data_IF_520153594891
#
_entry.id   IF_520153594891
#
_cell.length_a   1.000
_cell.length_b   1.000
_cell.length_c   1.000
_cell.angle_alpha   90.00
_cell.angle_beta   90.00
_cell.angle_gamma   90.00
#
_symmetry.space_group_name_H-M   'P 1'
#
loop_
_entity.id
_entity.type
_entity.pdbx_description
1 polymer ?
#
# COMPACT_ATOMS: atom_id res chain seq x y z
N UNK A 1 -26.83 8.76 5.29
CA UNK A 1 -25.90 7.79 6.38
C UNK A 1 -25.39 6.62 5.87
N UNK A 2 -24.21 6.62 5.07
CA UNK A 2 -23.59 5.42 4.49
C UNK A 2 -22.89 4.75 4.74
N UNK A 3 -23.12 3.27 5.32
CA UNK A 3 -21.97 2.63 6.25
C UNK A 3 -20.95 2.43 5.82
N UNK A 4 -19.55 2.52 5.93
CA UNK A 4 -18.48 2.15 5.15
C UNK A 4 -18.37 0.29 5.90
N UNK A 5 -19.27 -0.57 5.30
CA UNK A 5 -18.32 -2.00 5.23
C UNK A 5 -17.45 -2.23 5.12
N UNK A 6 -16.00 -1.74 5.67
CA UNK A 6 -14.45 -1.98 6.33
C UNK A 6 -14.99 -3.41 5.95
N UNK A 7 -14.41 -4.45 5.29
CA UNK A 7 -14.55 -6.15 4.56
C UNK A 7 -13.93 -6.63 6.04
N UNK A 8 -14.43 -7.25 6.94
CA UNK A 8 -13.53 -7.56 8.06
C UNK A 8 -13.13 -9.25 7.40
N UNK A 9 -11.48 -8.89 7.47
CA UNK A 9 -10.66 -10.03 7.06
C UNK A 9 -11.32 -10.99 8.58
N UNK A 10 -11.54 -12.02 8.04
CA UNK A 10 -11.53 -13.41 9.07
C UNK A 10 -9.69 -13.84 9.31
N UNK A 11 -9.19 -13.25 10.19
CA UNK A 11 -7.98 -13.24 10.67
C UNK A 11 -8.28 -15.02 10.99
N UNK A 12 -6.96 -15.87 10.17
CA UNK A 12 -6.59 -16.85 10.80
C UNK A 12 -6.12 -17.25 11.80
N UNK A 13 -7.07 -18.31 12.63
CA UNK A 13 -7.34 -18.86 13.70
C UNK A 13 -5.47 -18.71 14.75
N UNK A 14 -5.28 -18.45 15.74
CA UNK A 14 -3.86 -18.78 16.12
C UNK A 14 -3.22 -20.29 16.04
N UNK A 15 -4.09 -21.14 15.64
CA UNK A 15 -3.80 -22.34 15.81
C UNK A 15 -3.39 -22.70 14.35
N UNK A 16 -4.03 -22.57 13.40
CA UNK A 16 -3.23 -22.52 12.36
C UNK A 16 -2.24 -21.85 12.24
N UNK A 17 -2.06 -20.63 12.60
CA UNK A 17 -0.86 -19.83 12.57
C UNK A 17 0.72 -20.97 13.47
N UNK A 18 0.02 -20.79 14.72
CA UNK A 18 1.14 -21.74 15.62
C UNK A 18 1.30 -23.66 14.86
N UNK A 19 0.57 -24.04 14.12
CA UNK A 19 1.02 -24.86 12.99
C UNK A 19 1.93 -24.95 11.93
N UNK A 20 1.86 -23.38 10.94
CA UNK A 20 2.38 -22.99 9.84
C UNK A 20 3.98 -22.62 10.24
N UNK A 21 4.33 -22.04 11.69
CA UNK A 21 5.25 -21.35 12.04
C UNK A 21 6.24 -22.30 11.67
N UNK A 22 6.28 -23.63 11.16
CA UNK A 22 7.27 -24.78 11.62
C UNK A 22 8.09 -24.92 10.24
N UNK A 23 6.95 -24.11 9.09
CA UNK A 23 7.43 -24.10 7.92
C UNK A 23 7.38 -22.88 6.80
N UNK A 24 7.61 -21.71 7.87
CA UNK A 24 7.23 -20.72 7.23
C UNK A 24 7.89 -19.54 7.87
N UNK A 25 8.96 -18.94 7.73
CA UNK A 25 9.36 -18.09 8.15
C UNK A 25 8.98 -16.45 8.42
N UNK A 26 8.35 -15.98 7.58
CA UNK A 26 7.04 -15.19 7.26
C UNK A 26 5.74 -15.03 6.64
N UNK A 27 4.83 -14.36 7.25
CA UNK A 27 3.92 -14.09 7.02
C UNK A 27 3.61 -12.66 6.32
N UNK A 28 3.43 -12.50 4.72
CA UNK A 28 3.09 -11.03 4.00
C UNK A 28 1.50 -10.95 4.25
N UNK A 29 1.39 -9.60 4.82
CA UNK A 29 0.62 -8.98 4.76
C UNK A 29 0.40 -8.21 3.62
N UNK A 30 -0.33 -8.48 2.41
CA UNK A 30 -0.28 -7.74 1.28
C UNK A 30 -1.37 -7.48 1.27
N UNK A 31 -0.70 -5.60 1.59
CA UNK A 31 -1.39 -4.29 1.38
C UNK A 31 -1.97 -3.83 0.49
N UNK A 32 -1.23 -4.15 -0.93
CA UNK A 32 -1.79 -3.59 -2.09
C UNK A 32 -2.74 -3.71 -2.97
N UNK A 33 -2.88 -3.09 -4.13
CA UNK A 33 -4.20 -3.43 -4.65
C UNK A 33 -5.41 -3.14 -3.88
N UNK A 34 -5.66 -1.75 -2.99
CA UNK A 34 -6.71 -1.70 -1.90
C UNK A 34 -8.01 -1.48 -3.08
N UNK A 35 -8.33 -0.77 -4.51
CA UNK A 35 -8.68 -0.34 -5.05
C UNK A 35 -9.83 -2.09 -5.93
N UNK A 36 -9.03 -3.25 -5.80
CA UNK A 36 -9.60 -4.38 -6.86
C UNK A 36 -11.08 -4.89 -5.99
N UNK A 37 -11.55 -4.57 -4.74
CA UNK A 37 -12.60 -4.96 -3.96
C UNK A 37 -14.14 -4.11 -3.74
N UNK A 38 -13.90 -3.15 -4.01
CA UNK A 38 -14.69 -2.31 -3.24
C UNK A 38 -15.25 -1.12 -3.72
N UNK A 39 -14.77 -0.50 -4.61
CA UNK A 39 -15.16 1.25 -4.37
C UNK A 39 -14.47 2.01 -6.25
N UNK A 40 -15.22 1.77 -7.24
CA UNK A 40 -14.77 2.62 -8.37
C UNK A 40 -14.87 4.39 -8.17
N UNK A 41 -14.29 4.56 -6.80
CA UNK A 41 -14.48 6.05 -6.47
C UNK A 41 -13.40 6.47 -5.83
N UNK A 42 -12.39 5.22 -5.14
CA UNK A 42 -11.65 5.76 -4.03
C UNK A 42 -9.98 5.53 -4.92
N UNK A 43 -9.23 6.97 -4.78
CA UNK A 43 -8.06 7.43 -4.80
C UNK A 43 -6.90 6.90 -4.82
N UNK A 44 -6.83 5.89 -3.30
CA UNK A 44 -5.90 5.48 -2.39
C UNK A 44 -5.31 4.12 -2.84
N UNK A 45 -4.33 4.08 -3.09
CA UNK A 45 -3.49 2.63 -3.51
C UNK A 45 -3.20 1.86 -2.63
N UNK A 46 -3.23 2.19 -1.23
CA UNK A 46 -3.25 1.56 -0.18
C UNK A 46 -3.18 2.04 1.18
N UNK A 47 -4.49 2.51 1.45
CA UNK A 47 -4.30 3.45 2.31
C UNK A 47 -3.62 3.48 3.91
N UNK A 48 -3.41 4.42 4.59
CA UNK A 48 -2.25 4.12 5.67
C UNK A 48 -3.34 3.04 7.15
N UNK A 49 -4.29 3.92 7.19
CA UNK A 49 -5.38 3.28 7.79
C UNK A 49 -5.92 1.85 7.75
N UNK A 50 -6.14 1.67 6.55
CA UNK A 50 -6.51 0.71 5.75
C UNK A 50 -5.22 -0.86 6.67
N UNK A 51 -3.91 -0.30 5.83
CA UNK A 51 -3.04 -0.96 6.92
C UNK A 51 -3.14 -1.58 7.83
N UNK A 52 -2.63 -0.20 8.99
CA UNK A 52 -3.11 -0.46 10.32
C UNK A 52 -4.22 -1.21 10.81
N UNK A 53 -5.22 -1.53 10.09
CA UNK A 53 -6.27 -2.02 10.67
C UNK A 53 -5.91 -3.77 10.15
N UNK A 54 -5.56 -3.90 8.93
CA UNK A 54 -4.72 -5.27 8.79
C UNK A 54 -3.77 -5.67 9.56
N UNK A 55 -2.58 -5.06 10.25
CA UNK A 55 -1.46 -5.54 10.80
C UNK A 55 -2.67 -5.90 13.00
N UNK A 56 -3.34 -5.09 12.85
CA UNK A 56 -3.96 -5.27 14.00
C UNK A 56 -5.01 -6.37 13.85
N UNK A 57 -5.99 -6.73 13.04
CA UNK A 57 -6.84 -8.02 12.45
C UNK A 57 -5.66 -9.03 12.69
N UNK A 58 -4.50 -9.36 12.29
CA UNK A 58 -3.90 -10.68 12.02
C UNK A 58 -3.17 -10.35 13.00
N UNK A 59 -2.63 -9.32 13.66
CA UNK A 59 -1.09 -9.38 14.97
C UNK A 59 -2.11 -9.36 16.27
N UNK A 60 -2.84 -9.08 16.40
CA UNK A 60 -3.60 -9.07 18.07
C UNK A 60 -3.84 -10.28 18.76
N UNK A 61 -4.20 -11.22 17.89
CA UNK A 61 -4.38 -12.31 18.53
C UNK A 61 -3.04 -13.47 18.94
N UNK A 62 -1.85 -12.83 18.61
CA UNK A 62 -1.01 -13.56 18.95
C UNK A 62 0.33 -12.80 18.83
N UNK A 63 1.09 -11.99 19.87
CA UNK A 63 2.46 -11.27 19.57
C UNK A 63 3.26 -12.23 19.24
N UNK A 64 3.72 -13.29 18.79
CA UNK A 64 4.72 -13.56 18.27
C UNK A 64 4.45 -13.88 16.98
N UNK A 65 3.57 -13.22 16.23
CA UNK A 65 3.21 -13.45 14.68
C UNK A 65 4.06 -12.57 14.83
N UNK A 66 3.98 -10.86 14.80
CA UNK A 66 4.81 -9.42 14.58
C UNK A 66 5.94 -9.70 14.06
N UNK A 67 6.88 -10.42 15.57
CA UNK A 67 8.27 -10.70 14.83
C UNK A 67 8.31 -11.84 13.56
N UNK A 68 7.04 -12.09 12.60
CA UNK A 68 7.17 -13.16 11.49
C UNK A 68 6.15 -12.47 10.64
N UNK A 69 6.06 -11.39 10.64
CA UNK A 69 4.83 -10.32 10.02
C UNK A 69 5.82 -9.38 9.09
N UNK A 70 5.33 -9.30 7.69
CA UNK A 70 6.15 -7.65 7.37
C UNK A 70 4.70 -7.45 6.42
N UNK A 71 4.23 -6.01 6.24
CA UNK A 71 3.56 -5.52 5.53
C UNK A 71 4.36 -5.04 3.60
N UNK A 72 3.34 -4.98 2.99
CA UNK A 72 4.36 -4.22 1.32
C UNK A 72 4.52 -3.19 1.51
N UNK A 73 5.19 -3.08 0.74
CA UNK A 73 4.96 -1.40 0.28
C UNK A 73 5.45 -1.53 -1.46
N UNK A 74 4.54 -1.26 -2.14
CA UNK A 74 3.67 -1.09 -3.37
C UNK A 74 5.12 0.21 -3.62
N UNK A 75 6.04 -0.28 -5.04
CA UNK A 75 7.03 1.06 -5.60
C UNK A 75 6.21 0.76 -6.74
N UNK A 76 5.34 0.46 -7.28
CA UNK A 76 4.58 1.19 -8.36
C UNK A 76 3.69 2.16 -8.52
N UNK A 77 3.10 2.64 -9.23
CA UNK A 77 1.99 3.96 -9.28
C UNK A 77 1.24 3.15 -10.05
N UNK A 78 -0.12 3.78 -9.95
CA UNK A 78 -1.10 3.76 -10.98
C UNK A 78 -1.86 5.00 -11.34
N UNK A 79 -2.55 4.54 -12.98
CA UNK A 79 -2.94 5.77 -13.62
C UNK A 79 -4.57 5.52 -13.24
N UNK A 80 -5.49 6.47 -13.13
CA UNK A 80 -7.16 6.69 -13.07
C UNK A 80 -7.45 7.41 -13.73
N UNK A 81 -7.92 7.13 -14.65
CA UNK A 81 -8.65 7.80 -16.41
C UNK A 81 -10.04 7.48 -16.53
N UNK A 82 -10.95 8.52 -16.68
CA UNK A 82 -12.23 8.24 -16.58
C UNK A 82 -12.64 7.42 -17.60
N UNK A 83 -13.00 6.45 -17.48
CA UNK A 83 -14.03 5.20 -18.50
C UNK A 83 -12.82 4.70 -19.04
N UNK A 84 -11.66 4.39 -18.62
CA UNK A 84 -10.27 3.60 -18.64
C UNK A 84 -10.09 2.61 -18.13
N UNK A 85 -9.64 1.02 -17.98
CA UNK A 85 -8.76 0.33 -16.97
C UNK A 85 -7.98 1.30 -16.19
N UNK A 86 -7.85 0.75 -15.06
CA UNK A 86 -6.57 1.25 -14.20
C UNK A 86 -5.40 0.80 -15.17
N UNK A 87 -4.02 1.42 -15.31
CA UNK A 87 -3.16 0.80 -15.78
C UNK A 87 -1.80 1.10 -14.11
N UNK A 88 -1.31 0.00 -14.78
CA UNK A 88 0.27 0.14 -13.47
C UNK A 88 1.25 1.66 -14.44
N UNK A 89 2.12 1.95 -13.45
CA UNK A 89 2.90 2.87 -13.82
C UNK A 89 4.17 3.05 -13.45
N UNK A 90 5.42 2.78 -13.85
CA UNK A 90 6.73 2.72 -13.74
C UNK A 90 7.51 4.22 -13.87
N UNK A 91 8.35 3.97 -12.88
CA UNK A 91 9.10 5.37 -12.93
C UNK A 91 9.71 5.98 -13.90
N UNK A 92 9.72 5.81 -15.67
CA UNK A 92 10.23 6.02 -16.92
C UNK A 92 8.79 6.63 -16.86
N UNK A 93 7.60 6.32 -16.75
CA UNK A 93 6.57 6.81 -17.42
C UNK A 93 6.29 7.80 -16.53
N UNK A 94 6.17 7.44 -14.87
CA UNK A 94 6.33 8.79 -13.87
C UNK A 94 6.64 9.90 -14.55
N UNK A 95 8.61 9.92 -14.92
CA UNK A 95 9.07 10.75 -15.16
C UNK A 95 8.89 11.77 -16.24
N UNK A 96 8.15 10.83 -17.22
CA UNK A 96 7.33 11.54 -18.50
C UNK A 96 6.31 12.26 -18.13
N UNK A 97 5.31 11.56 -17.46
CA UNK A 97 3.90 12.03 -16.77
C UNK A 97 4.38 13.47 -16.37
N UNK A 98 5.25 13.74 -15.52
CA UNK A 98 5.35 14.38 -14.04
C UNK A 98 6.13 16.06 -15.04
N UNK A 99 6.45 16.26 -16.25
CA UNK A 99 6.07 17.05 -17.28
C UNK A 99 5.36 17.40 -17.69
N UNK A 100 4.19 17.23 -17.34
CA UNK A 100 3.07 17.60 -18.01
C UNK A 100 1.79 17.50 -16.50
N UNK A 101 2.70 17.13 -15.60
CA UNK A 101 1.29 17.23 -14.50
C UNK A 101 1.39 18.63 -14.03
N UNK A 102 -0.21 18.90 -13.41
CA UNK A 102 -0.92 20.33 -13.69
C UNK A 102 -0.80 20.29 -12.16
N UNK A 103 -0.89 20.08 -11.59
CA UNK A 103 -0.63 19.89 -9.60
C UNK A 103 -0.38 18.53 -9.10
N UNK A 104 -0.44 18.94 -7.87
CA UNK A 104 0.17 17.44 -7.16
C UNK A 104 -0.58 17.94 -5.81
N UNK A 105 -1.66 16.75 -4.95
CA UNK A 105 -1.76 17.02 -3.91
C UNK A 105 -1.90 15.50 -2.78
N UNK A 106 -1.54 16.14 -1.74
CA UNK A 106 -1.09 15.50 -0.44
C UNK A 106 -2.78 14.98 -0.13
N UNK A 107 -3.02 13.69 -0.34
CA UNK A 107 -4.49 13.27 0.40
C UNK A 107 -4.03 12.67 2.10
N UNK A 108 -4.71 13.14 2.37
CA UNK A 108 -4.59 13.27 3.98
C UNK A 108 -5.60 11.91 4.65
N UNK A 109 -6.09 11.39 3.82
CA UNK A 109 -7.24 9.97 4.38
C UNK A 109 -6.25 9.19 3.69
N UNK A 110 -5.64 9.06 2.79
CA UNK A 110 -4.73 8.12 2.26
C UNK A 110 -3.29 7.71 3.16
N UNK A 111 -2.69 9.24 3.22
CA UNK A 111 -1.36 8.90 3.32
C UNK A 111 -0.69 8.78 1.98
N UNK A 112 -0.75 9.33 0.67
CA UNK A 112 -0.34 9.11 -0.42
C UNK A 112 -0.49 10.48 -1.08
N UNK A 113 0.36 10.69 -1.99
CA UNK A 113 0.33 11.73 -3.30
C UNK A 113 -0.28 11.33 -4.42
N UNK A 114 -1.50 12.22 -4.84
CA UNK A 114 -1.99 12.29 -6.00
C UNK A 114 -1.34 13.24 -7.09
N UNK A 115 -1.40 12.97 -8.55
CA UNK A 115 -0.70 14.00 -9.87
C UNK A 115 -2.10 13.86 -10.29
N UNK A 116 -2.49 14.93 -10.87
CA UNK A 116 -3.25 15.32 -12.26
C UNK A 116 -2.58 15.34 -13.58
N UNK A 117 -2.41 14.48 -14.53
CA UNK A 117 -1.79 14.50 -15.97
C UNK A 117 -3.04 15.64 -16.91
N UNK A 118 -2.17 16.23 -18.04
CA UNK A 118 -3.03 17.22 -18.56
C UNK A 118 -4.37 16.29 -19.48
N UNK A 119 -4.67 15.55 -19.13
CA UNK A 119 -5.52 14.75 -19.59
C UNK A 119 -7.07 14.80 -18.44
N UNK A 120 -6.71 14.73 -17.30
CA UNK A 120 -7.44 15.21 -16.45
C UNK A 120 -7.71 13.80 -15.47
N UNK A 121 -6.21 12.90 -15.80
CA UNK A 121 -5.90 11.07 -15.53
C UNK A 121 -5.40 11.83 -13.65
N UNK A 122 -5.94 11.02 -12.88
CA UNK A 122 -5.55 10.92 -11.41
C UNK A 122 -4.05 9.51 -11.78
N UNK A 123 -3.08 10.33 -10.78
CA UNK A 123 -1.81 9.31 -11.29
C UNK A 123 -1.15 9.11 -9.36
N UNK A 124 -1.30 8.11 -9.14
CA UNK A 124 -0.78 7.34 -7.63
C UNK A 124 0.23 7.19 -7.86
N UNK A 125 1.47 7.69 -7.33
CA UNK A 125 3.30 7.03 -7.58
C UNK A 125 3.58 7.20 -5.68
N UNK A 126 4.41 5.95 -6.06
CA UNK A 126 4.96 6.15 -4.42
C UNK A 126 6.02 7.04 -4.16
N UNK A 127 5.84 7.97 -3.75
CA UNK A 127 6.72 9.28 -2.81
C UNK A 127 7.84 8.86 -1.79
N UNK A 128 9.01 9.82 -1.57
CA UNK A 128 9.47 9.12 -0.44
C UNK A 128 8.74 9.33 1.19
N UNK A 129 7.33 10.46 1.05
CA UNK A 129 7.18 10.34 2.19
C UNK A 129 5.60 9.51 2.06
N UNK A 130 4.79 8.87 1.07
CA UNK A 130 4.62 7.44 1.05
C UNK A 130 5.19 5.92 1.69
N UNK A 131 6.17 6.49 1.30
CA UNK A 131 7.71 5.07 2.03
C UNK A 131 7.16 5.44 3.24
N UNK A 132 8.19 6.63 3.87
CA UNK A 132 9.01 6.36 5.10
C UNK A 132 7.55 6.50 6.04
N UNK A 133 6.35 6.86 5.82
CA UNK A 133 5.00 6.66 6.87
C UNK A 133 4.78 5.13 6.97
N UNK A 134 4.93 4.26 5.87
CA UNK A 134 4.78 2.49 6.24
C UNK A 134 6.42 2.02 6.67
N UNK A 135 7.42 2.53 6.38
CA UNK A 135 8.56 2.22 7.05
C UNK A 135 8.11 2.53 8.56
N UNK A 136 7.60 3.95 8.92
CA UNK A 136 7.61 4.15 10.30
C UNK A 136 6.46 3.30 10.94
N UNK A 137 5.10 3.16 10.07
CA UNK A 137 4.30 2.41 10.79
C UNK A 137 4.90 0.67 11.06
N UNK A 138 5.17 0.40 10.01
CA UNK A 138 5.78 -0.92 10.41
C UNK A 138 7.11 -1.24 11.46
N UNK A 139 7.70 -0.17 11.95
CA UNK A 139 8.75 -0.33 13.08
C UNK A 139 7.95 0.28 14.28
N UNK A 140 6.97 1.01 14.58
CA UNK A 140 6.23 1.38 15.29
C UNK A 140 5.02 -0.21 15.81
N UNK A 141 4.47 -1.03 14.74
CA UNK A 141 3.89 -2.37 15.37
C UNK A 141 4.95 -2.83 15.34
N UNK A 142 6.44 -3.33 14.79
CA UNK A 142 7.07 -4.17 15.55
C UNK A 142 7.18 -5.44 14.48
N UNK A 143 7.05 -5.19 13.25
CA UNK A 143 6.75 -5.72 12.04
C UNK A 143 7.96 -5.80 10.80
N UNK A 144 7.60 -6.13 9.64
CA UNK A 144 9.27 -6.24 8.88
C UNK A 144 8.52 -5.71 7.91
N UNK A 145 9.07 -5.49 6.88
CA UNK A 145 8.88 -4.55 5.43
C UNK A 145 9.29 -5.80 4.69
N UNK A 146 8.02 -5.93 3.63
CA UNK A 146 8.24 -6.38 2.05
C UNK A 146 8.36 -5.60 1.04
N UNK A 147 9.29 -5.38 0.04
CA UNK A 147 9.06 -4.48 -1.33
C UNK A 147 8.61 -4.99 -2.38
N UNK A 148 7.32 -4.27 -3.19
CA UNK A 148 7.03 -5.00 -4.24
C UNK A 148 7.23 -3.95 -5.26
N UNK A 149 7.10 -4.66 -6.61
CA UNK A 149 7.44 -4.15 -7.81
C UNK A 149 8.81 -3.00 -7.74
N UNK A 150 10.04 -3.76 -7.55
CA UNK A 150 11.03 -2.99 -6.86
C UNK A 150 11.42 -2.56 -8.68
N UNK A 151 11.63 -3.19 -9.58
CA UNK A 151 11.46 -2.67 -10.73
C UNK A 151 11.07 -1.20 -11.34
N UNK A 152 9.80 -1.14 -10.78
CA UNK A 152 9.27 0.22 -10.99
C UNK A 152 10.12 1.58 -10.57
N UNK A 153 10.73 1.06 -9.45
CA UNK A 153 10.73 2.16 -8.64
C UNK A 153 12.10 2.81 -9.13
N UNK A 154 12.26 4.19 -8.23
CA UNK A 154 13.22 4.78 -8.76
C UNK A 154 14.47 4.89 -7.54
N UNK A 155 15.55 4.82 -8.57
CA UNK A 155 16.54 4.07 -7.28
C UNK A 155 16.91 4.92 -5.85
N UNK A 156 16.71 6.14 -5.89
CA UNK A 156 16.95 7.28 -4.52
C UNK A 156 15.82 6.49 -3.34
N UNK A 157 14.85 5.87 -3.92
CA UNK A 157 13.99 5.27 -2.53
C UNK A 157 14.64 4.58 -1.79
N UNK A 158 15.82 3.70 -2.38
CA UNK A 158 16.10 2.45 -1.67
C UNK A 158 17.29 3.46 -0.23
N UNK A 159 17.25 4.55 -0.40
CA UNK A 159 18.15 5.29 0.85
C UNK A 159 17.70 5.40 2.10
N UNK A 160 16.44 4.94 1.60
CA UNK A 160 15.38 5.06 2.95
C UNK A 160 15.43 3.56 3.81
N UNK A 161 16.32 2.81 3.58
CA UNK A 161 16.72 1.03 3.97
C UNK A 161 18.16 1.30 4.10
#
# INVERSE_FOLDING_TARGET
MSLFLFPRSVAISGTIINSLKKYIDEFIIDTTDYYSKSLHSSHCSSPLMYIENLIKDYTSKNENLKSMTSISIDLSGYKFCLNQPRSSINVTSFQTMLHNTTNSTWIEECQEHSFTDSNNCEIMFPTIEYIEKRINLAIQEGIDITLCHIEAAHPNVFELF
#
